data_IF_197448793873
#
_entry.id   IF_197448793873
#
_cell.length_a   1.000
_cell.length_b   1.000
_cell.length_c   1.000
_cell.angle_alpha   90.00
_cell.angle_beta   90.00
_cell.angle_gamma   90.00
#
_symmetry.space_group_name_H-M   'P 1'
#
loop_
_entity.id
_entity.type
_entity.pdbx_description
1 polymer ?
#
# COMPACT_ATOMS: atom_id res chain seq x y z
N UNK A 1 -2.90 -17.70 -8.45
CA UNK A 1 -3.36 -17.17 -7.00
C UNK A 1 -2.42 -17.15 -6.39
N UNK A 2 -1.27 -17.97 -6.27
CA UNK A 2 -0.25 -17.63 -5.12
C UNK A 2 0.98 -17.87 -6.30
N UNK A 3 1.29 -16.16 -5.94
CA UNK A 3 2.75 -15.91 -6.85
C UNK A 3 3.94 -16.35 -6.62
N UNK A 4 4.70 -16.88 -7.53
CA UNK A 4 6.23 -17.33 -6.91
C UNK A 4 7.13 -16.36 -6.56
N UNK A 5 7.51 -16.21 -5.73
CA UNK A 5 8.88 -14.80 -5.17
C UNK A 5 10.23 -15.40 -6.05
N UNK A 6 10.29 -16.96 -6.19
CA UNK A 6 11.25 -17.37 -6.60
C UNK A 6 11.37 -17.54 -8.03
N UNK A 7 10.15 -17.17 -8.92
CA UNK A 7 10.70 -17.47 -10.36
C UNK A 7 10.17 -15.73 -10.96
N UNK A 8 10.69 -14.82 -10.40
CA UNK A 8 10.96 -14.02 -10.99
C UNK A 8 12.34 -13.74 -11.71
N UNK A 9 11.60 -12.91 -12.95
CA UNK A 9 12.82 -13.04 -14.29
C UNK A 9 13.71 -11.41 -13.96
N UNK A 10 14.74 -10.98 -13.90
CA UNK A 10 16.00 -10.14 -13.87
C UNK A 10 15.37 -8.80 -14.58
N UNK A 11 14.46 -8.79 -15.69
CA UNK A 11 13.48 -7.93 -16.25
C UNK A 11 12.35 -7.58 -15.79
N UNK A 12 11.73 -8.31 -14.95
CA UNK A 12 10.42 -7.99 -14.20
C UNK A 12 10.85 -7.51 -12.90
N UNK A 13 12.26 -7.64 -12.41
CA UNK A 13 12.85 -7.19 -10.65
C UNK A 13 13.19 -5.48 -11.39
N UNK A 14 13.73 -5.66 -12.76
CA UNK A 14 14.41 -4.27 -12.82
C UNK A 14 13.03 -3.08 -13.45
N UNK A 15 12.20 -3.84 -14.19
CA UNK A 15 10.75 -3.07 -14.17
C UNK A 15 9.68 -2.36 -12.86
N UNK A 16 10.22 -3.38 -12.35
CA UNK A 16 9.40 -3.62 -10.93
C UNK A 16 9.86 -2.04 -9.89
N UNK A 17 11.51 -2.12 -9.95
CA UNK A 17 12.37 -0.98 -9.15
C UNK A 17 12.26 0.27 -10.08
N UNK A 18 12.04 0.13 -11.10
CA UNK A 18 12.32 1.64 -12.18
C UNK A 18 10.71 2.08 -11.66
N UNK A 19 9.47 1.18 -11.64
CA UNK A 19 8.44 1.53 -11.66
C UNK A 19 8.00 1.84 -10.34
N UNK A 20 8.81 1.66 -9.08
CA UNK A 20 8.86 1.88 -8.11
C UNK A 20 9.10 3.35 -7.69
N UNK A 21 10.50 3.40 -8.41
CA UNK A 21 11.56 5.14 -8.19
C UNK A 21 10.54 6.23 -9.28
N UNK A 22 9.42 5.65 -9.64
CA UNK A 22 8.56 6.78 -10.72
C UNK A 22 7.55 6.99 -9.38
N UNK A 23 7.13 6.03 -9.00
CA UNK A 23 5.97 6.15 -7.94
C UNK A 23 5.97 7.08 -6.74
N UNK A 24 6.95 6.75 -6.35
CA UNK A 24 7.65 7.92 -4.92
C UNK A 24 7.86 8.95 -6.02
N UNK A 25 8.46 9.27 -7.07
CA UNK A 25 9.13 10.51 -7.43
C UNK A 25 7.59 11.70 -7.84
N UNK A 26 6.91 11.13 -8.34
CA UNK A 26 5.10 11.35 -8.64
C UNK A 26 4.76 12.09 -7.00
N UNK A 27 4.47 10.56 -6.07
CA UNK A 27 4.26 11.40 -4.88
C UNK A 27 4.43 12.34 -4.24
N UNK A 28 6.04 12.59 -4.30
CA UNK A 28 7.36 13.58 -4.26
C UNK A 28 6.86 14.89 -4.50
N UNK A 29 6.61 14.87 -5.86
CA UNK A 29 6.60 16.10 -6.78
C UNK A 29 4.95 16.62 -6.40
N UNK A 30 3.92 15.44 -6.56
CA UNK A 30 2.23 16.15 -6.90
C UNK A 30 1.81 16.04 -4.91
N UNK A 31 2.78 16.00 -4.27
CA UNK A 31 1.99 15.80 -2.82
C UNK A 31 0.98 16.49 -1.89
N UNK A 32 1.18 17.66 -2.55
CA UNK A 32 0.34 19.36 -2.24
C UNK A 32 -0.98 18.74 -2.92
N UNK A 33 -1.09 18.76 -4.03
CA UNK A 33 -2.48 17.98 -5.13
C UNK A 33 -2.99 16.81 -4.95
N UNK A 34 -2.17 15.73 -4.10
CA UNK A 34 -2.85 14.89 -3.98
C UNK A 34 -2.92 14.66 -2.01
N UNK A 35 -2.77 15.56 -1.67
CA UNK A 35 -3.24 15.80 -0.27
C UNK A 35 -4.55 16.94 -0.50
N UNK A 36 -4.66 17.42 -1.34
CA UNK A 36 -6.46 18.51 -1.44
C UNK A 36 -7.11 17.44 -1.92
N UNK A 37 -6.80 16.71 -3.22
CA UNK A 37 -7.49 15.56 -3.65
C UNK A 37 -8.29 14.90 -2.68
N UNK A 38 -7.21 14.23 -1.72
CA UNK A 38 -7.79 13.25 -0.95
C UNK A 38 -8.29 13.61 -0.01
N UNK A 39 -8.48 15.12 0.69
CA UNK A 39 -9.67 15.82 1.51
C UNK A 39 -10.73 16.50 1.42
N UNK A 40 -10.74 17.13 0.19
CA UNK A 40 -12.07 17.21 -0.80
C UNK A 40 -11.39 18.10 -2.25
N UNK A 41 -11.98 16.79 -2.88
CA UNK A 41 -12.09 16.90 -4.45
C UNK A 41 -12.81 18.35 -4.97
N UNK A 42 -13.79 18.89 -4.75
CA UNK A 42 -14.47 19.91 -5.16
C UNK A 42 -13.59 21.30 -4.68
N UNK A 43 -13.31 20.99 -2.69
CA UNK A 43 -12.10 22.65 -2.83
C UNK A 43 -11.02 22.40 -3.80
N UNK A 44 -10.23 21.26 -4.18
CA UNK A 44 -9.07 21.13 -4.98
C UNK A 44 -9.78 21.90 -6.43
N UNK A 45 -10.57 21.69 -6.77
CA UNK A 45 -10.89 22.33 -7.95
C UNK A 45 -11.10 22.94 -7.78
N UNK A 46 -11.45 23.94 -6.98
CA UNK A 46 -11.65 25.14 -6.95
C UNK A 46 -10.01 26.61 -6.82
N UNK A 47 -9.42 25.18 -6.28
CA UNK A 47 -8.07 25.65 -5.92
C UNK A 47 -7.08 25.86 -7.66
N UNK A 48 -7.76 25.37 -8.77
CA UNK A 48 -7.53 25.28 -10.19
C UNK A 48 -6.87 24.32 -10.06
N UNK A 49 -6.34 22.88 -9.28
CA UNK A 49 -6.05 21.79 -9.59
C UNK A 49 -6.65 21.01 -10.41
N UNK A 50 -6.32 20.56 -11.47
CA UNK A 50 -6.58 19.40 -12.46
C UNK A 50 -6.92 17.88 -11.21
N UNK A 51 -7.80 17.91 -11.06
CA UNK A 51 -8.50 16.92 -10.54
C UNK A 51 -8.38 15.88 -11.16
N UNK A 52 -8.72 15.46 -12.27
CA UNK A 52 -9.12 15.00 -13.35
C UNK A 52 -8.06 14.54 -14.04
N UNK A 53 -7.42 14.88 -14.18
CA UNK A 53 -5.63 14.65 -14.33
C UNK A 53 -4.99 14.09 -13.53
N UNK A 54 -5.41 14.35 -12.18
CA UNK A 54 -4.30 13.69 -10.95
C UNK A 54 -5.04 12.26 -10.96
N UNK A 55 -6.29 12.00 -10.82
CA UNK A 55 -6.93 11.06 -10.63
C UNK A 55 -6.70 10.06 -11.66
N UNK A 56 -6.59 10.27 -13.02
CA UNK A 56 -6.10 9.64 -14.19
C UNK A 56 -4.54 9.23 -14.23
N UNK A 57 -3.86 9.90 -13.65
CA UNK A 57 -2.40 10.18 -13.39
C UNK A 57 -1.68 8.86 -12.21
N UNK A 58 -2.56 8.84 -11.06
CA UNK A 58 -2.47 7.75 -10.08
C UNK A 58 -3.65 6.83 -10.27
N UNK A 59 -3.90 6.78 -11.22
CA UNK A 59 -5.10 5.56 -11.33
C UNK A 59 -4.26 4.43 -12.49
N UNK A 60 -3.62 5.32 -13.46
CA UNK A 60 -2.45 4.58 -14.08
C UNK A 60 -1.65 4.14 -13.50
N UNK A 61 -0.68 4.81 -12.59
CA UNK A 61 0.22 3.91 -11.57
C UNK A 61 -0.05 3.00 -11.13
N UNK A 62 -1.08 3.58 -10.42
CA UNK A 62 -1.86 2.41 -9.60
C UNK A 62 -1.96 1.05 -10.22
N UNK A 63 -2.71 0.69 -11.25
CA UNK A 63 -2.87 -0.07 -12.32
C UNK A 63 -1.96 -0.87 -12.89
N UNK A 64 -0.51 -0.03 -13.49
CA UNK A 64 0.81 -0.46 -13.66
C UNK A 64 1.65 -1.42 -12.34
N UNK A 65 1.17 -0.85 -11.46
CA UNK A 65 1.65 -1.24 -9.59
C UNK A 65 0.92 -2.70 -9.54
N UNK A 66 -0.41 -2.77 -9.34
CA UNK A 66 -1.56 -3.66 -8.91
C UNK A 66 -0.62 -4.70 -10.32
N UNK A 67 -1.21 -4.56 -11.25
CA UNK A 67 -0.51 -5.59 -13.01
C UNK A 67 0.89 -6.64 -12.52
N UNK A 68 2.21 -5.43 -12.36
CA UNK A 68 3.16 -6.22 -11.91
C UNK A 68 2.93 -6.90 -10.44
N UNK A 69 2.28 -6.44 -9.33
CA UNK A 69 2.47 -6.82 -8.34
C UNK A 69 2.05 -8.37 -8.62
N UNK A 70 0.61 -8.67 -9.07
CA UNK A 70 -0.07 -10.01 -9.14
C UNK A 70 0.94 -11.22 -9.85
N UNK A 71 1.80 -10.51 -10.45
CA UNK A 71 2.66 -11.78 -11.20
C UNK A 71 3.82 -12.02 -9.92
N UNK A 72 4.15 -11.16 -9.12
CA UNK A 72 5.15 -11.22 -8.28
C UNK A 72 4.56 -12.12 -7.33
N UNK A 73 3.37 -11.48 -6.37
CA UNK A 73 2.93 -11.98 -4.78
C UNK A 73 1.63 -12.85 -5.53
N UNK A 74 0.88 -12.78 -6.49
CA UNK A 74 -0.19 -13.30 -6.63
C UNK A 74 -1.74 -12.52 -6.15
N UNK A 75 -2.84 -12.38 -6.68
CA UNK A 75 -3.51 -11.59 -6.53
C UNK A 75 -4.36 -11.39 -5.15
N UNK A 76 -4.06 -12.62 -4.27
CA UNK A 76 -5.15 -12.77 -2.97
C UNK A 76 -3.85 -11.47 -2.21
N UNK A 77 -3.15 -11.78 -2.20
CA UNK A 77 -2.33 -10.76 -1.24
C UNK A 77 -2.34 -9.06 -1.63
N UNK A 78 -2.34 -9.17 -3.20
CA UNK A 78 -2.31 -7.89 -3.18
C UNK A 78 -3.85 -7.04 -2.81
N UNK A 79 -4.87 -7.83 -2.93
CA UNK A 79 -5.83 -7.20 -2.51
C UNK A 79 -6.18 -6.93 -1.29
N UNK A 80 -5.59 -7.59 -0.43
CA UNK A 80 -5.26 -7.52 1.06
C UNK A 80 -4.40 -6.57 1.46
N UNK A 81 -3.13 -6.37 0.58
CA UNK A 81 -2.13 -5.04 1.13
C UNK A 81 -2.20 -4.27 0.55
N UNK A 82 -2.81 -3.81 0.06
CA UNK A 82 -3.07 -2.23 -0.74
C UNK A 82 -4.08 -2.00 0.11
N UNK A 83 -5.06 -2.57 1.08
CA UNK A 83 -5.94 -1.45 1.93
C UNK A 83 -5.61 -2.01 3.16
N UNK A 84 -5.13 -3.35 3.67
CA UNK A 84 -5.11 -2.94 5.00
C UNK A 84 -3.59 -2.34 5.72
N UNK A 85 -2.73 -2.06 5.26
CA UNK A 85 -2.05 -1.26 5.98
C UNK A 85 -2.09 0.14 6.00
N UNK A 86 -3.14 0.51 4.98
CA UNK A 86 -3.96 2.24 4.88
C UNK A 86 -4.67 2.64 5.80
N UNK A 87 -5.43 1.23 5.52
CA UNK A 87 -6.77 1.64 6.79
C UNK A 87 -6.13 1.76 8.05
N UNK A 88 -5.17 0.44 8.50
CA UNK A 88 -4.45 0.54 9.75
C UNK A 88 -3.51 1.81 10.22
N UNK A 89 -2.93 2.39 9.19
CA UNK A 89 -2.43 3.48 9.34
C UNK A 89 -3.55 4.64 9.61
N UNK A 90 -4.61 4.70 8.86
CA UNK A 90 -5.25 5.89 9.01
C UNK A 90 -6.13 5.54 10.88
N UNK A 91 -6.01 4.74 11.38
CA UNK A 91 -6.65 4.75 12.82
C UNK A 91 -5.98 5.91 13.22
N UNK A 92 -4.53 5.72 13.60
CA UNK A 92 -3.49 6.16 14.19
C UNK A 92 -3.34 7.78 13.65
N UNK A 93 -3.42 8.29 12.34
CA UNK A 93 -2.29 9.16 12.34
C UNK A 93 -3.32 10.16 11.54
N UNK A 94 -2.79 11.20 11.96
CA UNK A 94 -3.54 12.56 12.16
C UNK A 94 -3.14 13.77 11.07
N UNK A 95 -2.35 13.34 10.72
CA UNK A 95 -1.74 13.79 9.05
C UNK A 95 -1.59 12.48 7.66
N UNK A 96 -1.90 13.14 6.46
CA UNK A 96 -1.56 12.29 5.12
C UNK A 96 0.10 11.95 4.97
N UNK A 97 0.81 12.18 5.42
CA UNK A 97 2.15 12.43 5.92
C UNK A 97 2.58 11.33 6.76
N UNK A 98 1.85 11.10 7.86
CA UNK A 98 2.01 10.61 8.43
C UNK A 98 1.29 8.76 8.21
N UNK A 99 0.02 9.13 7.88
CA UNK A 99 -0.77 7.99 7.28
C UNK A 99 0.23 7.13 5.83
N UNK A 100 0.99 7.65 4.89
CA UNK A 100 1.91 7.13 3.84
C UNK A 100 2.86 6.63 4.59
N UNK A 101 3.71 7.36 5.53
CA UNK A 101 4.88 6.49 6.39
C UNK A 101 4.44 5.74 6.83
N UNK A 102 3.82 5.74 7.66
CA UNK A 102 2.63 4.61 9.09
C UNK A 102 2.32 3.00 7.88
N UNK A 103 2.01 3.69 7.17
CA UNK A 103 1.42 2.46 6.22
C UNK A 103 2.03 1.92 5.09
N UNK A 104 3.22 2.33 5.12
CA UNK A 104 4.98 1.52 4.50
C UNK A 104 5.60 1.19 5.51
N UNK A 105 5.03 1.62 6.71
CA UNK A 105 6.30 0.93 7.55
C UNK A 105 4.93 -0.69 8.12
N UNK A 106 4.00 -0.92 8.27
CA UNK A 106 3.05 -1.81 8.25
C UNK A 106 3.19 -2.69 6.93
N UNK A 107 3.16 -2.07 6.08
CA UNK A 107 3.51 -3.41 5.19
C UNK A 107 4.48 -3.83 5.51
N UNK A 108 6.14 -2.95 5.25
CA UNK A 108 7.23 -3.93 5.02
C UNK A 108 7.31 -4.70 6.34
N UNK A 109 7.39 -4.30 7.52
CA UNK A 109 6.91 -4.95 8.67
C UNK A 109 6.00 -6.32 8.18
N UNK A 110 4.70 -6.10 8.08
CA UNK A 110 4.38 -7.13 7.51
C UNK A 110 4.43 -8.81 6.43
N UNK A 111 5.33 -8.41 5.61
CA UNK A 111 5.70 -8.90 4.58
C UNK A 111 6.85 -9.65 5.62
N UNK A 112 8.11 -9.05 6.24
CA UNK A 112 8.65 -9.69 6.26
C UNK A 112 8.36 -10.45 7.71
N UNK A 113 7.85 -10.11 8.42
CA UNK A 113 7.30 -11.61 9.33
C UNK A 113 6.43 -12.59 9.16
N UNK A 114 5.79 -12.05 7.69
CA UNK A 114 4.49 -13.20 7.29
C UNK A 114 5.54 -14.28 6.00
N UNK A 115 6.47 -13.63 5.52
CA UNK A 115 8.10 -14.50 4.60
C UNK A 115 8.65 -15.61 6.01
N UNK A 116 8.72 -14.93 6.81
CA UNK A 116 9.54 -15.58 8.30
C UNK A 116 8.69 -16.55 8.60
N UNK A 117 7.45 -16.17 8.79
CA UNK A 117 6.56 -17.30 9.57
C UNK A 117 6.21 -18.48 8.34
N UNK A 118 6.24 -18.10 7.58
CA UNK A 118 5.93 -18.87 6.23
C UNK A 118 6.88 -20.01 6.23
N UNK A 119 8.56 -19.50 5.96
CA UNK A 119 9.65 -20.24 5.78
C UNK A 119 9.70 -20.97 7.09
N UNK A 120 9.33 -20.86 7.85
CA UNK A 120 9.23 -21.83 9.69
C UNK A 120 7.93 -22.78 9.33
N UNK A 121 6.92 -22.87 9.24
CA UNK A 121 5.67 -23.58 9.36
C UNK A 121 4.93 -23.90 7.83
N UNK A 122 6.00 -23.52 6.83
CA UNK A 122 5.60 -23.90 5.54
C UNK A 122 4.26 -23.80 4.96
N UNK A 123 3.43 -22.60 5.68
CA UNK A 123 2.67 -21.80 5.30
C UNK A 123 2.61 -21.65 4.00
N UNK A 124 1.27 -21.32 3.32
CA UNK A 124 1.14 -20.47 2.36
C UNK A 124 1.36 -18.61 2.43
N UNK A 125 2.45 -18.43 2.47
CA UNK A 125 2.89 -17.02 2.33
C UNK A 125 2.16 -16.02 2.07
N UNK A 126 0.83 -15.89 0.95
CA UNK A 126 0.09 -15.60 0.79
C UNK A 126 -0.96 -15.26 2.20
N UNK A 127 -1.16 -16.14 2.72
CA UNK A 127 -2.67 -16.12 3.78
C UNK A 127 -1.96 -15.92 4.91
N UNK A 128 -0.46 -16.18 5.46
CA UNK A 128 0.28 -15.62 6.43
C UNK A 128 0.46 -14.18 6.27
N UNK A 129 0.90 -13.55 5.41
CA UNK A 129 0.80 -12.02 5.26
C UNK A 129 -0.58 -11.25 5.49
N UNK A 130 -1.46 -12.04 5.10
CA UNK A 130 -2.82 -11.14 5.49
C UNK A 130 -3.44 -11.82 6.69
N UNK A 131 -3.16 -12.88 7.74
CA UNK A 131 -3.35 -13.38 8.97
C UNK A 131 -2.70 -12.12 9.38
N UNK A 132 -1.12 -11.59 9.68
CA UNK A 132 -0.72 -10.87 10.30
C UNK A 132 -1.04 -9.22 10.12
N UNK A 133 -1.25 -8.39 8.75
CA UNK A 133 -2.36 -7.62 8.41
C UNK A 133 -3.41 -7.23 9.29
N UNK A 134 -4.30 -8.30 8.89
CA UNK A 134 -5.41 -8.86 10.00
C UNK A 134 -5.64 -8.43 11.84
N UNK A 135 -4.02 -9.56 12.01
CA UNK A 135 -3.96 -8.93 13.50
C UNK A 135 -3.74 -7.48 13.73
N UNK A 136 -2.37 -6.77 12.92
CA UNK A 136 -2.15 -5.45 13.21
C UNK A 136 -3.59 -4.75 13.08
N UNK A 137 -4.50 -4.64 11.89
CA UNK A 137 -5.70 -3.81 11.92
C UNK A 137 -6.42 -4.25 13.27
N UNK A 138 -6.49 -5.02 13.64
CA UNK A 138 -7.38 -5.60 15.43
C UNK A 138 -6.85 -5.04 16.03
N UNK A 139 -5.36 -5.21 16.18
CA UNK A 139 -4.59 -4.03 17.84
C UNK A 139 -4.64 -2.95 17.57
N UNK A 140 -4.38 -2.04 16.26
CA UNK A 140 -4.43 -0.94 16.33
C UNK A 140 -5.85 -0.05 16.43
N UNK A 141 -7.42 -0.92 15.93
CA UNK A 141 -8.64 -0.79 16.28
C UNK A 141 -8.60 -0.72 17.43
N UNK A 142 -8.13 -1.57 18.65
CA UNK A 142 -8.23 -1.59 19.89
C UNK A 142 -7.33 -1.08 20.87
N UNK A 143 -6.50 0.00 20.45
CA UNK A 143 -5.30 0.76 20.54
C UNK A 143 -6.24 1.92 20.52
N UNK A 144 -6.74 2.42 19.12
CA UNK A 144 -7.49 3.68 18.94
C UNK A 144 -9.34 4.13 19.83
N UNK A 145 -9.23 2.70 20.30
CA UNK A 145 -10.59 2.57 20.96
C UNK A 145 -10.38 3.02 22.55
N UNK A 146 -9.09 2.57 22.88
CA UNK A 146 -8.85 2.81 24.09
C UNK A 146 -8.74 4.11 24.70
N UNK A 147 -8.07 4.99 23.41
CA UNK A 147 -7.68 6.31 23.61
C UNK A 147 -8.77 7.10 23.49
N UNK A 148 -10.12 6.56 22.63
CA UNK A 148 -11.61 7.44 22.92
C UNK A 148 -12.40 7.74 24.25
N UNK A 149 -11.80 6.72 24.98
CA UNK A 149 -12.45 6.34 26.48
C UNK A 149 -11.61 7.20 27.00
#
# INVERSE_FOLDING_TARGET
LFGSILVISDLELIFSVILSLIVVIVILLFYNDLFAISYDEDFAKTMGINVKGMNYLVAVLTSITVVLGIRVVGTMLISSMIIFPTITALQISNSFKSTIFISVILAITSVIFGVFMSFIYDFPTGATIVMINSIYFVIFLAIKKLRLE
#
